data_IF_411432327412
#
_entry.id   IF_411432327412
#
_cell.length_a   1.000
_cell.length_b   1.000
_cell.length_c   1.000
_cell.angle_alpha   90.00
_cell.angle_beta   90.00
_cell.angle_gamma   90.00
#
_symmetry.space_group_name_H-M   'P 1'
#
loop_
_entity.id
_entity.type
_entity.pdbx_description
1 polymer ?
#
# COMPACT_ATOMS: atom_id res chain seq x y z
N UNK A 1 -2.24 -21.92 5.49
CA UNK A 1 -1.07 -21.47 5.72
C UNK A 1 -1.07 -20.31 5.28
N UNK A 2 -0.21 -19.65 6.12
CA UNK A 2 0.28 -18.17 6.16
C UNK A 2 1.57 -17.75 6.14
N UNK A 3 2.20 -17.03 5.09
CA UNK A 3 3.19 -16.61 4.34
C UNK A 3 3.33 -14.89 4.49
N UNK A 4 4.07 -14.29 4.59
CA UNK A 4 4.55 -12.81 5.33
C UNK A 4 5.91 -12.72 5.37
N UNK A 5 6.52 -11.85 5.29
CA UNK A 5 8.02 -10.69 4.99
C UNK A 5 8.67 -10.86 6.56
N UNK A 6 7.31 -11.36 7.25
CA UNK A 6 8.38 -11.04 8.55
C UNK A 6 6.95 -12.62 9.39
N UNK A 7 8.22 -13.11 10.26
CA UNK A 7 7.26 -14.34 11.23
C UNK A 7 6.37 -13.80 12.05
N UNK A 8 6.65 -13.14 13.16
CA UNK A 8 5.94 -12.71 13.83
C UNK A 8 3.97 -11.91 13.10
N UNK A 9 4.38 -11.33 11.70
CA UNK A 9 2.97 -11.16 11.18
C UNK A 9 2.55 -11.92 10.40
N UNK A 10 3.23 -13.34 10.24
CA UNK A 10 2.61 -14.59 9.98
C UNK A 10 1.97 -15.16 11.04
N UNK A 11 2.24 -15.15 11.89
CA UNK A 11 1.79 -15.82 13.33
C UNK A 11 0.61 -15.17 13.52
N UNK A 12 0.77 -13.47 13.44
CA UNK A 12 -1.06 -13.11 13.43
C UNK A 12 -2.04 -13.49 12.89
N UNK A 13 -1.77 -13.62 11.41
CA UNK A 13 -2.04 -14.47 10.39
C UNK A 13 -2.88 -15.77 10.82
N UNK A 14 -1.89 -16.65 11.27
CA UNK A 14 -1.93 -18.01 11.69
C UNK A 14 -3.42 -17.80 13.01
N UNK A 15 -3.21 -17.28 13.56
CA UNK A 15 -3.86 -17.24 14.92
C UNK A 15 -4.94 -16.90 14.60
N UNK A 16 -5.05 -15.70 13.79
CA UNK A 16 -6.52 -15.35 12.82
C UNK A 16 -7.71 -16.24 12.46
N UNK A 17 -7.00 -17.21 11.92
CA UNK A 17 -7.65 -18.20 11.17
C UNK A 17 -7.94 -19.32 12.22
N UNK A 18 -6.85 -19.13 13.03
CA UNK A 18 -6.92 -20.41 14.26
C UNK A 18 -8.29 -20.14 15.15
N UNK A 19 -8.45 -19.08 15.36
CA UNK A 19 -9.97 -18.58 16.05
C UNK A 19 -11.25 -18.26 15.03
N UNK A 20 -11.01 -19.05 13.84
CA UNK A 20 -12.25 -19.01 12.92
C UNK A 20 -12.48 -17.89 12.15
N UNK A 21 -11.55 -16.77 12.28
CA UNK A 21 -11.16 -15.80 10.51
C UNK A 21 -11.46 -16.56 9.62
N UNK A 22 -11.70 -16.02 7.91
CA UNK A 22 -11.56 -16.53 7.20
C UNK A 22 -10.14 -15.83 6.66
N UNK A 23 -9.69 -16.01 5.24
CA UNK A 23 -7.92 -15.46 4.62
C UNK A 23 -8.05 -13.75 4.48
N UNK A 24 -9.12 -13.15 4.21
CA UNK A 24 -9.44 -11.91 4.30
C UNK A 24 -9.02 -11.23 5.73
N UNK A 25 -9.47 -12.01 6.62
CA UNK A 25 -9.43 -11.35 8.11
C UNK A 25 -8.06 -11.34 8.49
N UNK A 26 -7.19 -12.76 7.77
CA UNK A 26 -5.99 -12.61 8.03
C UNK A 26 -4.95 -12.13 7.49
N UNK A 27 -5.13 -11.60 6.38
CA UNK A 27 -4.36 -10.61 5.17
C UNK A 27 -4.85 -9.35 6.18
N UNK A 28 -5.53 -8.92 6.17
CA UNK A 28 -5.83 -7.46 7.52
C UNK A 28 -5.21 -7.81 8.27
N UNK A 29 -5.03 -8.84 9.27
CA UNK A 29 -4.38 -8.53 10.27
C UNK A 29 -2.88 -8.73 10.21
N UNK A 30 -2.58 -10.01 9.09
CA UNK A 30 -1.46 -9.60 8.40
C UNK A 30 -0.41 -8.15 8.49
N UNK A 31 -1.62 -7.44 7.48
CA UNK A 31 -0.99 -5.86 6.98
C UNK A 31 -0.67 -5.15 8.11
N UNK A 32 -1.51 -5.11 9.12
CA UNK A 32 -1.32 -4.08 10.45
C UNK A 32 -0.17 -4.57 11.13
N UNK A 33 -0.08 -6.01 11.27
CA UNK A 33 1.22 -6.42 12.09
C UNK A 33 2.47 -5.96 11.21
N UNK A 34 2.80 -5.90 9.74
CA UNK A 34 3.39 -5.71 8.96
C UNK A 34 3.97 -4.11 9.27
N UNK A 35 3.30 -3.36 9.57
CA UNK A 35 3.05 -1.81 9.85
C UNK A 35 3.81 -1.82 11.01
N UNK A 36 3.62 -2.31 11.90
CA UNK A 36 4.54 -2.32 13.22
C UNK A 36 5.93 -3.17 13.06
N UNK A 37 5.97 -4.67 12.53
CA UNK A 37 7.09 -5.15 12.60
C UNK A 37 8.10 -5.30 11.22
N UNK A 38 7.92 -4.83 10.30
CA UNK A 38 8.24 -4.31 9.13
C UNK A 38 7.77 -2.87 8.76
N UNK A 39 7.82 -1.88 8.91
CA UNK A 39 7.68 -0.85 8.78
C UNK A 39 8.10 0.04 7.14
N UNK A 40 9.83 -0.23 7.19
CA UNK A 40 9.69 -0.11 5.94
C UNK A 40 9.28 -0.41 4.35
N UNK A 41 8.76 -1.07 4.57
CA UNK A 41 7.79 -2.17 3.31
C UNK A 41 5.98 -2.38 3.80
N UNK A 42 6.27 -2.89 4.87
CA UNK A 42 4.60 -3.09 5.63
C UNK A 42 4.06 -1.75 5.98
N UNK A 43 3.63 -1.16 5.65
CA UNK A 43 2.91 0.76 6.01
C UNK A 43 1.56 0.73 5.87
N UNK A 44 0.75 1.24 6.58
CA UNK A 44 -0.36 1.99 6.02
C UNK A 44 -0.52 2.90 5.68
N UNK A 45 0.53 3.56 5.37
CA UNK A 45 1.14 5.14 4.33
C UNK A 45 0.89 4.81 2.58
N UNK A 46 0.61 3.45 2.47
CA UNK A 46 1.34 2.98 1.14
C UNK A 46 -0.21 2.26 -0.08
N UNK A 47 -0.20 1.65 -0.63
CA UNK A 47 -1.22 0.69 -0.98
C UNK A 47 -0.93 -0.62 -1.45
N UNK A 48 -1.69 -1.23 -2.35
CA UNK A 48 -1.20 -3.07 -2.85
C UNK A 48 -2.74 -3.22 -3.87
N UNK A 49 -2.19 -4.43 -4.28
CA UNK A 49 -3.02 -4.87 -5.10
C UNK A 49 -3.66 -6.20 -4.22
N UNK A 50 -4.77 -7.05 -4.26
CA UNK A 50 -4.95 -8.31 -3.92
C UNK A 50 -5.78 -8.93 -4.95
N UNK A 51 -5.66 -10.42 -4.84
CA UNK A 51 -5.70 -11.29 -6.27
C UNK A 51 -6.69 -12.44 -5.12
N UNK A 52 -7.83 -12.93 -5.00
CA UNK A 52 -8.18 -13.75 -4.25
C UNK A 52 -9.16 -14.63 -5.59
N UNK A 53 -9.54 -15.63 -4.67
CA UNK A 53 -10.36 -17.00 -4.68
C UNK A 53 -11.20 -17.55 -3.46
N UNK A 54 -12.53 -17.43 -3.66
CA UNK A 54 -13.47 -18.15 -2.88
C UNK A 54 -13.79 -19.25 -2.85
N UNK A 55 -14.21 -20.10 -1.92
CA UNK A 55 -14.64 -21.42 -1.42
C UNK A 55 -15.14 -21.93 -2.92
N UNK A 56 -16.20 -21.35 -3.39
CA UNK A 56 -17.65 -21.52 -4.16
C UNK A 56 -16.92 -21.29 -5.62
N UNK A 57 -15.51 -20.50 -5.94
CA UNK A 57 -14.60 -20.89 -7.26
C UNK A 57 -14.87 -19.28 -7.28
N UNK A 58 -15.54 -18.65 -6.93
CA UNK A 58 -15.46 -17.34 -7.61
C UNK A 58 -13.74 -16.48 -7.45
N UNK A 59 -13.44 -15.61 -7.90
CA UNK A 59 -12.23 -14.87 -7.72
C UNK A 59 -12.53 -13.33 -8.65
N UNK A 60 -11.73 -12.70 -8.09
CA UNK A 60 -11.30 -11.44 -7.74
C UNK A 60 -10.13 -10.95 -7.64
N UNK A 61 -9.61 -9.24 -8.25
CA UNK A 61 -8.56 -8.70 -7.83
C UNK A 61 -9.16 -6.96 -7.44
N UNK A 62 -8.10 -6.63 -6.24
CA UNK A 62 -9.19 -5.11 -6.06
C UNK A 62 -7.68 -4.62 -6.15
N UNK A 63 -7.69 -3.34 -6.73
CA UNK A 63 -6.65 -2.37 -6.53
C UNK A 63 -6.49 -0.79 -6.37
N UNK A 64 -5.85 -1.06 -4.75
CA UNK A 64 -5.88 -0.16 -3.81
C UNK A 64 -4.69 1.26 -4.02
N UNK A 65 -3.91 0.53 -5.00
CA UNK A 65 -2.67 1.64 -4.78
C UNK A 65 -3.33 2.77 -4.82
N UNK A 66 -1.68 4.20 -4.13
CA UNK A 66 -1.78 4.98 -4.21
C UNK A 66 -2.30 5.79 -5.40
N UNK A 67 -3.11 7.00 -5.19
CA UNK A 67 -3.57 7.84 -6.15
C UNK A 67 -2.49 9.39 -6.06
N UNK A 68 -2.29 9.95 -7.17
CA UNK A 68 -2.25 11.60 -7.32
C UNK A 68 -2.91 12.25 -6.39
N UNK A 69 -3.02 13.15 -5.90
CA UNK A 69 -3.88 14.00 -5.43
C UNK A 69 -4.57 14.86 -6.31
N UNK A 70 -5.76 15.02 -6.01
CA UNK A 70 -7.10 16.08 -6.99
C UNK A 70 -6.22 17.19 -7.29
N UNK A 71 -5.37 17.93 -6.75
CA UNK A 71 -4.68 18.98 -7.38
C UNK A 71 -3.62 19.01 -7.66
N UNK A 72 -3.03 17.44 -8.06
CA UNK A 72 -1.35 17.48 -9.23
C UNK A 72 -1.83 17.44 -10.49
N UNK A 73 -0.64 18.06 -11.02
CA UNK A 73 -0.80 18.70 -12.21
C UNK A 73 0.29 18.24 -12.93
N UNK A 74 0.26 18.01 -13.99
CA UNK A 74 1.33 17.68 -15.20
C UNK A 74 3.10 17.91 -15.34
N UNK A 75 2.39 19.67 -14.58
CA UNK A 75 4.27 20.05 -14.27
C UNK A 75 4.15 20.49 -13.26
N UNK A 76 3.47 19.64 -12.12
CA UNK A 76 3.68 20.40 -10.71
C UNK A 76 5.45 20.28 -10.70
N UNK A 77 6.15 19.04 -10.88
CA UNK A 77 7.51 19.12 -10.31
C UNK A 77 8.31 20.20 -11.67
N UNK A 78 7.89 20.31 -12.38
CA UNK A 78 9.00 21.42 -13.32
C UNK A 78 8.97 22.90 -12.34
N UNK A 79 9.98 23.84 -12.91
CA UNK A 79 10.48 24.79 -12.57
C UNK A 79 10.99 25.73 -13.80
N UNK A 80 10.99 26.75 -13.71
CA UNK A 80 11.25 27.80 -15.07
C UNK A 80 12.88 27.99 -14.62
N UNK A 81 13.91 27.83 -15.83
CA UNK A 81 15.11 27.72 -15.63
C UNK A 81 15.63 28.13 -16.61
N UNK A 82 16.28 29.57 -17.02
CA UNK A 82 16.94 30.42 -18.67
C UNK A 82 15.82 30.50 -19.13
N UNK A 83 14.28 30.35 -18.92
CA UNK A 83 13.34 30.54 -20.14
C UNK A 83 13.04 28.99 -20.82
N UNK A 84 13.73 28.00 -19.94
CA UNK A 84 13.22 26.65 -20.33
C UNK A 84 12.41 26.23 -18.83
N UNK A 85 11.65 24.94 -19.28
CA UNK A 85 10.71 23.92 -17.81
C UNK A 85 11.80 22.99 -17.42
N UNK A 86 12.34 23.00 -16.98
CA UNK A 86 13.44 21.57 -16.12
C UNK A 86 12.95 20.96 -15.00
N UNK A 87 13.38 19.83 -15.00
CA UNK A 87 12.70 18.90 -13.45
C UNK A 87 13.43 19.49 -12.57
N UNK A 88 12.60 20.12 -11.20
CA UNK A 88 12.59 20.35 -10.08
C UNK A 88 13.60 18.87 -9.00
N UNK A 89 14.03 18.18 -9.43
CA UNK A 89 14.98 16.79 -8.91
C UNK A 89 14.35 16.46 -7.32
N UNK A 90 14.32 17.18 -6.90
CA UNK A 90 13.77 17.36 -5.35
C UNK A 90 12.35 17.10 -4.97
N UNK A 91 11.67 17.60 -5.57
CA UNK A 91 9.92 17.69 -5.48
C UNK A 91 9.26 16.26 -5.71
N UNK A 92 9.44 16.11 -6.28
CA UNK A 92 9.36 14.10 -6.74
C UNK A 92 9.56 13.31 -5.93
N UNK A 93 10.87 13.14 -5.26
CA UNK A 93 11.22 12.51 -3.87
C UNK A 93 10.97 12.75 -3.08
N UNK A 94 11.09 13.85 -2.48
CA UNK A 94 11.19 14.83 -1.12
C UNK A 94 9.86 15.38 -0.62
N UNK A 95 9.61 15.83 0.44
CA UNK A 95 8.53 16.33 1.28
C UNK A 95 7.36 16.42 0.23
N UNK A 96 6.23 17.02 1.18
CA UNK A 96 4.64 16.50 1.00
C UNK A 96 3.83 16.47 -0.44
N UNK A 97 5.13 17.36 -1.50
CA UNK A 97 4.31 16.73 -3.02
C UNK A 97 4.81 15.49 -3.76
N UNK A 98 5.56 15.25 -2.66
CA UNK A 98 6.15 13.45 -3.42
C UNK A 98 4.98 12.59 -2.80
N UNK A 99 4.52 12.49 -1.87
CA UNK A 99 3.68 11.44 -1.44
C UNK A 99 2.01 11.24 -1.89
N UNK A 100 1.62 10.38 -2.50
CA UNK A 100 0.03 9.85 -3.30
C UNK A 100 -0.44 9.93 -2.11
N UNK A 101 -1.96 9.88 -2.06
CA UNK A 101 -2.67 9.56 -1.40
C UNK A 101 -3.13 8.03 -0.92
N UNK A 102 -2.78 7.65 0.22
CA UNK A 102 -2.44 6.45 0.22
C UNK A 102 -3.86 5.35 0.43
N UNK A 103 -4.20 4.25 -0.10
CA UNK A 103 -5.32 3.37 -0.44
C UNK A 103 -5.01 2.24 0.70
N UNK A 104 -4.17 1.93 1.82
CA UNK A 104 -4.74 0.65 2.51
C UNK A 104 -5.31 0.61 3.18
N UNK A 105 -6.59 1.73 3.56
CA UNK A 105 -7.20 1.85 5.04
C UNK A 105 -8.41 1.59 3.36
N UNK A 106 -8.40 2.09 2.29
CA UNK A 106 -9.65 2.11 2.05
C UNK A 106 -9.91 0.86 0.81
N UNK A 107 -8.88 -0.06 0.80
CA UNK A 107 -9.05 -1.14 0.14
C UNK A 107 -9.50 -2.58 1.13
#
# INVERSE_FOLDING_TARGET
MVSSAHPLASQVGLDILKNGGNAFDAAIGVHFALAVVYPQAGNLGGGGFVVYRLANGQNGSLDFREKAPNMSTRDMYLKESGGDLVVNDNKSRLGHLASGVPGSVDG
#
